data_IF_897236731229
#
_entry.id   IF_897236731229
#
_cell.length_a   1.000
_cell.length_b   1.000
_cell.length_c   1.000
_cell.angle_alpha   90.00
_cell.angle_beta   90.00
_cell.angle_gamma   90.00
#
_symmetry.space_group_name_H-M   'P 1'
#
loop_
_entity.id
_entity.type
_entity.pdbx_description
1 polymer ?
#
# COMPACT_ATOMS: atom_id res chain seq x y z
N UNK A 1 20.04 -2.37 1.50
CA UNK A 1 20.45 -0.65 1.09
C UNK A 1 19.23 -0.28 1.58
N UNK A 2 19.10 1.00 1.93
CA UNK A 2 18.21 1.82 2.39
C UNK A 2 18.26 2.82 1.64
N UNK A 3 17.13 3.64 0.81
CA UNK A 3 17.25 5.02 -0.34
C UNK A 3 16.38 6.00 0.76
N UNK A 4 16.67 7.31 0.70
CA UNK A 4 15.92 8.48 0.83
C UNK A 4 14.75 8.55 -0.19
N UNK A 5 13.51 8.66 0.24
CA UNK A 5 12.60 9.27 -0.80
C UNK A 5 12.81 10.27 -1.39
N UNK A 6 12.47 10.68 -2.82
CA UNK A 6 12.53 11.59 -3.37
C UNK A 6 11.35 11.68 -4.48
N UNK A 7 11.47 13.26 -5.29
CA UNK A 7 10.38 13.01 -6.18
C UNK A 7 10.66 12.22 -7.31
N UNK A 8 12.34 12.10 -7.95
CA UNK A 8 12.49 11.40 -8.93
C UNK A 8 11.98 10.03 -8.45
N UNK A 9 12.13 9.46 -7.49
CA UNK A 9 11.64 7.92 -6.76
C UNK A 9 10.36 7.77 -7.03
N UNK A 10 9.51 8.32 -6.19
CA UNK A 10 8.25 8.30 -6.38
C UNK A 10 7.59 8.54 -7.79
N UNK A 11 8.14 9.54 -8.61
CA UNK A 11 7.76 9.98 -10.04
C UNK A 11 7.33 8.58 -10.80
N UNK A 12 8.18 7.75 -11.06
CA UNK A 12 7.93 6.44 -11.44
C UNK A 12 7.13 5.48 -11.27
N UNK A 13 6.37 5.76 -10.23
CA UNK A 13 5.66 4.69 -9.37
C UNK A 13 3.66 5.03 -10.08
N UNK A 14 3.61 3.59 -10.27
CA UNK A 14 2.28 3.58 -10.60
C UNK A 14 1.20 3.29 -9.61
N UNK A 15 2.06 2.84 -8.15
CA UNK A 15 1.15 2.21 -7.19
C UNK A 15 2.22 2.66 -6.02
N UNK A 16 1.99 3.56 -4.70
CA UNK A 16 2.95 3.75 -3.47
C UNK A 16 1.89 3.12 -2.47
N UNK A 17 2.52 2.08 -1.90
CA UNK A 17 2.56 1.44 -0.13
C UNK A 17 3.06 2.15 0.50
N UNK A 18 2.55 2.30 1.84
CA UNK A 18 2.94 2.58 3.06
C UNK A 18 2.89 2.47 3.94
N UNK A 19 3.75 2.28 5.27
CA UNK A 19 3.51 1.10 6.13
C UNK A 19 2.13 2.25 7.18
N UNK A 20 2.26 3.17 7.25
CA UNK A 20 1.73 4.09 8.31
C UNK A 20 0.76 5.44 7.40
N UNK A 21 0.03 6.10 8.47
CA UNK A 21 -1.00 7.19 7.21
C UNK A 21 0.32 8.26 7.36
N UNK A 22 1.06 8.65 8.16
CA UNK A 22 2.16 9.44 8.61
C UNK A 22 3.44 9.08 7.05
N UNK A 23 3.46 7.99 6.96
CA UNK A 23 4.46 7.51 5.66
C UNK A 23 3.54 8.01 4.71
N UNK A 24 2.29 7.68 4.48
CA UNK A 24 1.67 8.35 3.03
C UNK A 24 1.80 9.75 3.15
N UNK A 25 1.45 10.50 4.35
CA UNK A 25 1.42 12.26 4.18
C UNK A 25 2.91 12.55 4.05
N UNK A 26 3.75 11.94 4.31
CA UNK A 26 5.35 12.49 4.10
C UNK A 26 5.46 11.88 2.19
N UNK A 27 4.70 10.70 1.83
CA UNK A 27 4.91 10.67 0.03
C UNK A 27 4.34 11.49 -0.37
N UNK A 28 3.73 12.17 0.13
CA UNK A 28 2.08 13.48 -0.45
C UNK A 28 3.09 14.57 -0.31
N UNK A 29 3.58 14.86 0.71
CA UNK A 29 4.32 16.16 0.55
C UNK A 29 5.38 16.55 -0.14
N UNK A 30 6.45 15.32 -0.64
CA UNK A 30 7.34 15.38 -1.51
C UNK A 30 6.81 15.04 -3.30
N UNK A 31 5.64 14.52 -2.94
CA UNK A 31 5.06 14.04 -4.63
C UNK A 31 3.68 14.09 -4.31
N UNK A 32 2.66 15.16 -4.55
CA UNK A 32 1.22 15.69 -4.28
C UNK A 32 0.65 14.60 -5.58
N UNK A 33 1.03 14.67 -6.56
CA UNK A 33 0.67 13.94 -7.77
C UNK A 33 0.06 12.80 -7.85
N UNK A 34 0.98 11.96 -6.93
CA UNK A 34 0.91 10.44 -6.46
C UNK A 34 -0.66 10.22 -5.33
N UNK A 35 -1.30 11.66 -4.88
CA UNK A 35 -2.63 11.15 -3.84
C UNK A 35 -3.45 10.26 -4.45
N UNK A 36 -3.51 9.68 -5.90
CA UNK A 36 -5.04 8.82 -6.80
C UNK A 36 -4.14 7.17 -6.00
N UNK A 37 -2.22 7.48 -6.66
CA UNK A 37 -1.60 6.01 -6.43
C UNK A 37 -1.26 5.92 -4.93
N UNK A 38 -1.26 6.71 -3.83
CA UNK A 38 -0.44 6.48 -2.62
C UNK A 38 -1.40 5.46 -1.76
N UNK A 39 -1.48 4.29 -1.28
CA UNK A 39 -2.18 4.07 -0.21
C UNK A 39 -1.79 3.32 1.18
N UNK A 40 -2.10 3.17 1.88
CA UNK A 40 -1.75 2.60 3.51
C UNK A 40 -2.03 0.71 2.58
N UNK A 41 -0.51 0.18 3.23
CA UNK A 41 -0.35 -1.01 3.01
C UNK A 41 -1.91 -2.04 3.18
N UNK A 42 -2.48 -1.92 4.48
CA UNK A 42 -3.89 -2.45 4.60
C UNK A 42 -5.07 -1.96 4.66
N UNK A 43 -5.00 -0.62 3.79
CA UNK A 43 -6.13 0.28 2.81
C UNK A 43 -6.01 -0.32 1.67
N UNK A 44 -5.07 -0.68 1.05
CA UNK A 44 -4.92 -0.88 -0.37
C UNK A 44 -5.17 -2.98 -0.41
N UNK A 45 -5.01 -3.31 1.17
CA UNK A 45 -5.15 -4.82 0.64
C UNK A 45 -6.32 -5.03 1.28
N UNK A 46 -7.08 -4.14 2.04
CA UNK A 46 -9.19 -4.86 2.33
C UNK A 46 -9.42 -3.79 0.88
N UNK A 47 -9.29 -3.30 0.00
CA UNK A 47 -9.90 -2.57 -1.21
C UNK A 47 -9.95 -3.94 -2.19
N UNK A 48 -8.79 -4.70 -2.24
CA UNK A 48 -8.39 -5.98 -3.20
C UNK A 48 -9.35 -7.19 -2.22
N UNK A 49 -9.52 -7.27 -1.03
CA UNK A 49 -10.06 -8.43 -0.78
C UNK A 49 -10.97 -8.51 0.08
N UNK A 50 -11.78 -7.46 -0.01
CA UNK A 50 -13.14 -7.01 0.92
C UNK A 50 -14.30 -6.60 -0.04
N UNK A 51 -13.34 -5.70 -0.89
CA UNK A 51 -14.28 -4.63 -2.00
C UNK A 51 -14.34 -5.16 -3.67
N UNK A 52 -13.13 -6.00 -3.53
CA UNK A 52 -13.09 -6.89 -4.51
C UNK A 52 -12.49 -5.96 -5.65
N UNK A 53 -11.84 -4.85 -5.63
CA UNK A 53 -10.66 -4.12 -6.21
C UNK A 53 -10.05 -4.83 -7.44
N UNK A 54 -10.38 -4.63 -8.96
CA UNK A 54 -9.61 -5.51 -9.85
C UNK A 54 -8.32 -4.93 -10.43
N UNK A 55 -8.27 -3.55 -10.55
CA UNK A 55 -7.13 -2.71 -10.95
C UNK A 55 -7.52 -1.40 -10.13
N UNK A 56 -5.72 -0.70 -10.55
CA UNK A 56 -5.28 0.53 -9.46
C UNK A 56 -6.76 1.38 -9.38
N UNK A 57 -7.47 1.73 -10.92
CA UNK A 57 -8.48 2.45 -10.78
C UNK A 57 -9.91 2.52 -10.38
N UNK A 58 -10.11 0.92 -9.94
CA UNK A 58 -10.76 0.68 -8.65
C UNK A 58 -10.50 0.75 -6.94
N UNK A 59 -9.39 0.92 -7.18
CA UNK A 59 -8.51 1.26 -5.51
C UNK A 59 -8.95 2.33 -5.71
N UNK A 60 -8.84 3.23 -6.27
CA UNK A 60 -9.42 5.15 -6.27
C UNK A 60 -10.34 4.78 -6.07
N UNK A 61 -11.64 4.54 -6.81
CA UNK A 61 -12.88 4.59 -6.99
C UNK A 61 -13.90 4.07 -5.78
N UNK A 62 -13.14 2.76 -4.91
CA UNK A 62 -13.49 2.23 -3.94
C UNK A 62 -13.46 2.81 -2.27
N UNK A 63 -11.98 3.09 -2.30
CA UNK A 63 -11.49 4.25 -1.36
C UNK A 63 -12.49 4.86 -0.52
N UNK A 64 -13.68 5.37 -0.91
CA UNK A 64 -14.41 6.01 0.19
C UNK A 64 -15.44 4.79 0.47
N UNK A 65 -15.62 3.68 0.69
CA UNK A 65 -16.10 2.39 0.70
C UNK A 65 -15.07 1.97 2.27
N UNK A 66 -14.32 2.40 2.25
CA UNK A 66 -13.28 2.10 3.71
C UNK A 66 -13.82 3.22 4.84
N UNK A 67 -14.08 2.48 5.77
CA UNK A 67 -14.09 3.34 6.72
C UNK A 67 -13.37 3.74 8.15
N UNK A 68 -13.11 5.09 8.18
CA UNK A 68 -12.18 5.84 8.91
C UNK A 68 -11.90 5.05 10.45
N UNK A 69 -11.04 4.77 10.43
CA UNK A 69 -10.28 4.16 11.83
C UNK A 69 -10.19 2.44 11.77
N UNK A 70 -10.75 2.02 11.11
CA UNK A 70 -11.17 0.06 10.32
C UNK A 70 -9.56 -0.24 9.75
N UNK A 71 -8.61 0.94 8.84
CA UNK A 71 -7.53 0.56 8.70
C UNK A 71 -6.45 0.68 9.18
N UNK A 72 -5.78 -0.22 10.29
CA UNK A 72 -4.96 -0.02 11.19
C UNK A 72 -3.48 -0.32 10.42
N UNK A 73 -2.71 0.80 10.39
CA UNK A 73 -1.20 0.87 10.50
C UNK A 73 -0.55 -0.20 10.67
N UNK A 74 0.34 -0.54 9.85
CA UNK A 74 1.39 -1.71 9.76
C UNK A 74 2.38 -0.60 11.34
N UNK A 75 2.77 -2.31 12.33
CA UNK A 75 3.46 -1.68 13.50
C UNK A 75 4.83 -1.58 13.38
N UNK A 76 5.24 -0.50 14.02
CA UNK A 76 6.83 -0.72 13.85
C UNK A 76 7.38 -1.65 14.63
N UNK A 77 8.45 -2.78 14.44
CA UNK A 77 8.90 -3.42 14.90
C UNK A 77 9.84 -3.41 15.72
N UNK A 78 10.72 -1.98 15.32
CA UNK A 78 12.38 -1.07 15.85
C UNK A 78 12.29 -1.44 17.08
N UNK A 79 13.23 -1.82 17.94
CA UNK A 79 13.34 -2.02 19.12
C UNK A 79 12.59 -3.22 19.86
N UNK A 80 11.76 -4.09 19.12
CA UNK A 80 10.96 -4.84 19.79
C UNK A 80 11.49 -6.07 19.62
N UNK A 81 11.14 -7.64 20.46
CA UNK A 81 11.20 -8.71 20.11
C UNK A 81 11.41 -9.42 18.91
N UNK A 82 12.06 -10.28 19.04
CA UNK A 82 12.22 -11.47 17.78
C UNK A 82 10.95 -11.78 16.94
N UNK A 83 9.32 -12.24 18.22
CA UNK A 83 8.23 -12.51 17.95
C UNK A 83 7.41 -11.39 17.45
N UNK A 84 7.85 -9.98 18.18
CA UNK A 84 6.74 -9.11 17.37
C UNK A 84 7.49 -8.96 16.43
N UNK A 85 8.80 -8.45 16.05
CA UNK A 85 9.13 -8.51 14.43
C UNK A 85 8.37 -9.35 13.17
N UNK A 86 8.25 -10.94 13.89
CA UNK A 86 8.23 -12.12 12.99
C UNK A 86 6.94 -12.27 13.06
N UNK A 87 5.84 -11.17 13.72
CA UNK A 87 4.32 -11.09 13.85
C UNK A 87 4.26 -9.81 12.67
N UNK A 88 5.18 -8.87 12.41
CA UNK A 88 4.95 -7.66 11.58
C UNK A 88 5.08 -8.02 10.63
N UNK A 89 5.95 -9.35 10.28
CA UNK A 89 6.58 -9.68 9.04
C UNK A 89 5.02 -10.71 8.31
N UNK A 90 4.64 -10.86 8.93
CA UNK A 90 3.47 -12.13 8.84
C UNK A 90 2.45 -11.03 8.35
N UNK A 91 2.11 -10.19 8.75
CA UNK A 91 1.13 -9.69 8.83
C UNK A 91 1.34 -8.59 7.17
N UNK A 92 2.62 -8.07 7.20
CA UNK A 92 3.04 -7.22 5.59
C UNK A 92 2.79 -8.82 4.86
N UNK A 93 3.25 -9.85 4.95
CA UNK A 93 3.36 -11.22 3.94
C UNK A 93 1.69 -11.48 3.50
N UNK A 94 1.01 -11.46 4.69
CA UNK A 94 -0.69 -11.57 4.67
C UNK A 94 -1.55 -10.91 3.78
N UNK A 95 -1.10 -9.30 4.18
CA UNK A 95 -1.30 -8.14 3.46
C UNK A 95 -0.88 -8.05 2.04
N UNK A 96 -0.12 -8.31 1.71
CA UNK A 96 0.78 -7.88 0.37
C UNK A 96 0.37 -8.80 -0.88
N UNK A 97 -0.36 -10.17 -0.43
CA UNK A 97 -0.84 -11.38 -1.56
C UNK A 97 -1.91 -10.84 -2.17
N UNK A 98 -2.96 -10.53 -1.85
CA UNK A 98 -4.12 -9.67 -2.63
C UNK A 98 -3.53 -8.76 -3.48
N UNK A 99 -2.85 -7.62 -2.94
CA UNK A 99 -1.96 -6.87 -3.96
C UNK A 99 -1.46 -7.32 -5.16
N UNK A 100 -0.17 -7.96 -4.99
CA UNK A 100 -0.03 -8.81 -5.99
C UNK A 100 -0.62 -9.79 -6.98
N UNK A 101 -1.53 -10.33 -6.62
CA UNK A 101 -2.69 -10.82 -7.51
C UNK A 101 -3.14 -9.68 -8.14
N UNK A 102 -3.56 -9.08 -7.53
CA UNK A 102 -3.91 -7.33 -8.41
C UNK A 102 -3.38 -7.04 -9.65
N UNK A 103 -2.16 -7.10 -8.87
CA UNK A 103 -0.80 -6.23 -9.71
C UNK A 103 -0.46 -7.58 -11.43
N UNK A 104 -0.59 -8.65 -10.96
CA UNK A 104 -0.48 -9.88 -11.82
C UNK A 104 -1.36 -9.46 -12.99
N UNK A 105 -2.69 -9.53 -12.09
CA UNK A 105 -3.73 -9.48 -13.08
C UNK A 105 -3.74 -8.07 -13.94
N UNK A 106 -3.21 -6.72 -13.47
CA UNK A 106 -2.98 -5.72 -14.39
C UNK A 106 -1.84 -6.05 -15.80
N UNK A 107 -1.04 -6.76 -15.23
CA UNK A 107 0.14 -6.58 -16.14
C UNK A 107 0.02 -7.78 -17.39
N UNK A 108 -0.87 -8.66 -17.06
CA UNK A 108 -1.45 -9.74 -17.85
C UNK A 108 -2.44 -8.70 -19.13
N UNK A 109 -3.27 -7.75 -18.54
CA UNK A 109 -4.31 -7.17 -19.15
C UNK A 109 -3.69 -5.69 -20.61
N UNK A 110 -2.13 -5.16 -20.15
CA UNK A 110 -1.24 -4.83 -21.11
C UNK A 110 -0.87 -5.61 -21.88
N UNK A 111 -0.42 -6.82 -22.04
CA UNK A 111 0.46 -7.37 -23.32
C UNK A 111 -0.96 -7.87 -24.32
N UNK A 112 -2.08 -7.60 -24.21
CA UNK A 112 -3.01 -7.85 -25.70
C UNK A 112 -2.94 -6.52 -26.28
#
# INVERSE_FOLDING_TARGET
MARQLTPKIASGSDLVLTMTKAHRDTVLGVAPRLLHRTFTLTEAARLVSEFNARDIGDLVALRPQLVAGESPDIADPIGQSADVFAAVGSQISDQIQPILELCRRVSVRGAD
#
